data_IF_455670144638
#
_entry.id   IF_455670144638
#
_cell.length_a   1.000
_cell.length_b   1.000
_cell.length_c   1.000
_cell.angle_alpha   90.00
_cell.angle_beta   90.00
_cell.angle_gamma   90.00
#
_symmetry.space_group_name_H-M   'P 1'
#
loop_
_entity.id
_entity.type
_entity.pdbx_description
1 polymer ?
#
# COMPACT_ATOMS: atom_id res chain seq x y z
N UNK A 1 13.53 32.66 31.49
CA UNK A 1 14.18 31.82 30.41
C UNK A 1 14.80 30.66 30.51
N UNK A 2 13.18 29.76 30.44
CA UNK A 2 13.66 28.24 30.69
C UNK A 2 13.01 27.71 29.39
N UNK A 3 11.51 28.03 29.20
CA UNK A 3 10.42 27.41 28.43
C UNK A 3 10.79 27.61 27.04
N UNK A 4 11.44 28.13 26.15
CA UNK A 4 11.31 28.93 25.20
C UNK A 4 12.01 27.99 24.30
N UNK A 5 13.00 26.82 24.77
CA UNK A 5 14.13 25.67 24.79
C UNK A 5 13.59 24.44 24.41
N UNK A 6 13.26 24.29 25.65
CA UNK A 6 12.16 22.95 25.65
C UNK A 6 11.22 22.66 24.35
N UNK A 7 10.25 23.68 24.13
CA UNK A 7 9.38 24.00 23.26
C UNK A 7 9.97 23.92 21.54
N UNK A 8 11.22 24.18 21.31
CA UNK A 8 11.54 23.75 20.58
C UNK A 8 12.06 22.38 19.69
N UNK A 9 12.59 21.61 21.08
CA UNK A 9 12.76 20.22 20.90
C UNK A 9 11.59 19.50 21.03
N UNK A 10 10.62 19.97 21.43
CA UNK A 10 9.32 18.97 21.50
C UNK A 10 8.88 19.13 20.22
N UNK A 11 8.85 20.02 19.26
CA UNK A 11 8.60 20.46 17.81
C UNK A 11 9.29 19.61 16.96
N UNK A 12 10.47 19.55 17.09
CA UNK A 12 11.59 19.14 16.42
C UNK A 12 11.46 17.41 16.78
N UNK A 13 10.87 16.93 17.76
CA UNK A 13 10.34 15.89 17.58
C UNK A 13 9.23 15.42 17.48
N UNK A 14 7.91 15.88 17.25
CA UNK A 14 7.05 16.07 16.78
C UNK A 14 7.51 16.13 15.61
N UNK A 15 8.27 16.41 14.52
CA UNK A 15 9.03 16.58 13.06
C UNK A 15 9.44 15.14 13.08
N UNK A 16 10.38 14.51 13.41
CA UNK A 16 10.97 13.46 13.66
C UNK A 16 10.30 12.13 13.69
N UNK A 17 8.85 11.97 14.43
CA UNK A 17 7.80 11.20 14.48
C UNK A 17 6.86 11.35 13.48
N UNK A 18 7.03 12.61 12.24
CA UNK A 18 6.07 12.50 10.84
C UNK A 18 6.86 11.93 10.25
N UNK A 19 8.64 11.67 9.60
CA UNK A 19 9.23 11.02 9.04
C UNK A 19 8.88 10.40 8.04
N UNK A 20 8.51 9.56 7.04
CA UNK A 20 8.19 8.42 6.51
C UNK A 20 9.68 7.13 6.56
N UNK A 21 9.28 6.39 7.07
CA UNK A 21 10.07 5.11 7.59
C UNK A 21 10.55 4.43 6.12
N UNK A 22 11.99 4.01 5.76
CA UNK A 22 12.79 3.41 5.00
C UNK A 22 12.12 2.16 4.57
N UNK A 23 11.45 1.42 3.06
CA UNK A 23 11.04 0.25 3.31
C UNK A 23 12.22 -0.60 3.41
N UNK A 24 11.72 -1.97 3.42
CA UNK A 24 13.31 -3.08 3.99
C UNK A 24 12.99 -3.43 2.40
N UNK A 25 14.31 -3.94 2.09
CA UNK A 25 14.56 -4.83 0.37
C UNK A 25 13.33 -5.69 0.50
N UNK A 26 13.06 -6.34 1.75
CA UNK A 26 12.36 -7.36 1.61
C UNK A 26 10.58 -7.01 1.42
N UNK A 27 10.32 -5.63 1.50
CA UNK A 27 9.08 -5.22 1.03
C UNK A 27 8.99 -4.86 -0.59
N UNK A 28 10.02 -4.82 -1.27
CA UNK A 28 9.80 -4.84 -2.48
C UNK A 28 9.67 -6.27 -3.77
N UNK A 29 8.66 -5.99 -4.64
CA UNK A 29 8.45 -7.38 -5.45
C UNK A 29 9.38 -7.82 -5.94
N UNK A 30 10.32 -7.01 -6.61
CA UNK A 30 11.57 -7.27 -6.84
C UNK A 30 11.48 -7.57 -8.62
N UNK A 31 10.05 -7.56 -8.87
CA UNK A 31 9.25 -7.52 -10.54
C UNK A 31 9.28 -6.36 -11.49
N UNK A 32 10.27 -5.06 -10.95
CA UNK A 32 9.93 -4.07 -11.58
C UNK A 32 8.53 -3.41 -11.63
N UNK A 33 7.84 -3.35 -10.30
CA UNK A 33 6.69 -2.72 -10.56
C UNK A 33 6.78 -1.01 -10.28
N UNK A 34 6.24 -0.31 -10.98
CA UNK A 34 5.71 1.17 -11.02
C UNK A 34 4.75 1.79 -10.86
N UNK A 35 4.24 2.42 -9.49
CA UNK A 35 4.92 3.25 -8.76
C UNK A 35 6.08 1.69 -7.70
N UNK A 36 6.99 2.04 -7.38
CA UNK A 36 7.86 0.53 -6.38
C UNK A 36 7.91 1.11 -5.04
N UNK A 37 8.24 0.43 -4.04
CA UNK A 37 7.71 0.71 -2.93
C UNK A 37 8.66 1.86 -2.39
N UNK A 38 9.61 1.95 -3.17
CA UNK A 38 10.89 2.57 -3.06
C UNK A 38 10.01 4.15 -3.33
N UNK A 39 9.43 4.17 -4.62
CA UNK A 39 9.18 5.54 -5.09
C UNK A 39 7.94 6.26 -4.49
N UNK A 40 7.43 5.34 -3.51
CA UNK A 40 6.14 6.10 -2.62
C UNK A 40 6.71 6.63 -1.64
N UNK A 41 8.27 5.64 -0.79
CA UNK A 41 9.04 6.27 0.08
C UNK A 41 9.86 7.46 -0.65
N UNK A 42 10.23 8.04 -1.68
CA UNK A 42 11.00 8.88 -1.76
C UNK A 42 9.83 9.88 -2.38
N UNK A 43 8.46 9.86 -2.61
CA UNK A 43 7.41 10.62 -2.87
C UNK A 43 6.98 11.63 -1.68
N UNK A 44 7.07 10.67 -0.51
CA UNK A 44 6.32 10.99 0.95
C UNK A 44 7.44 11.60 1.99
N UNK A 45 8.72 11.26 1.60
CA UNK A 45 10.21 11.90 2.09
C UNK A 45 10.19 12.93 1.40
N UNK A 46 9.96 13.93 0.18
CA UNK A 46 9.95 15.07 -0.37
C UNK A 46 9.03 15.62 -0.09
N UNK A 47 7.76 15.18 0.27
CA UNK A 47 6.88 15.63 0.81
C UNK A 47 7.04 16.24 2.36
N UNK A 48 7.23 15.36 2.89
CA UNK A 48 7.34 15.30 4.39
C UNK A 48 8.56 16.64 4.61
N UNK A 49 9.72 16.50 3.63
CA UNK A 49 10.99 17.91 3.46
C UNK A 49 10.56 18.39 3.44
N UNK A 50 9.66 19.33 2.68
CA UNK A 50 8.79 20.24 2.67
C UNK A 50 8.01 20.70 3.14
N UNK A 51 7.18 19.71 4.21
CA UNK A 51 6.24 20.28 4.73
C UNK A 51 7.12 20.69 6.26
N UNK A 52 8.31 19.64 6.51
CA UNK A 52 9.23 20.45 7.76
C UNK A 52 9.38 21.79 7.31
N UNK A 53 9.96 22.44 6.21
CA UNK A 53 11.19 23.29 5.70
C UNK A 53 9.48 24.71 5.74
N UNK A 54 8.68 24.50 5.53
CA UNK A 54 7.57 25.33 6.04
C UNK A 54 6.95 25.03 6.81
N UNK A 55 7.05 24.33 8.18
CA UNK A 55 6.48 24.42 9.24
C UNK A 55 4.78 24.16 9.02
N UNK A 56 4.26 23.54 7.92
CA UNK A 56 3.15 23.23 7.41
C UNK A 56 2.65 21.84 7.01
N UNK A 57 1.84 21.76 8.11
CA UNK A 57 1.43 20.01 8.36
C UNK A 57 0.28 19.24 7.21
N UNK A 58 -0.21 20.27 6.69
CA UNK A 58 -0.71 20.25 5.67
C UNK A 58 -0.38 20.09 4.17
N UNK A 59 0.54 19.97 4.22
CA UNK A 59 1.47 19.32 3.06
C UNK A 59 1.75 17.94 3.15
N UNK A 60 1.65 17.19 4.06
CA UNK A 60 1.86 15.83 4.74
C UNK A 60 0.49 14.95 3.75
N UNK A 61 -0.76 15.53 3.27
CA UNK A 61 -1.59 15.21 2.75
C UNK A 61 -1.37 14.68 1.43
N UNK A 62 -0.50 14.50 0.60
CA UNK A 62 -0.62 13.96 -0.82
C UNK A 62 -2.16 14.32 -1.42
N UNK A 63 -2.37 14.31 -2.55
CA UNK A 63 -3.84 14.25 -3.31
C UNK A 63 -4.35 12.58 -2.78
N UNK A 64 -5.31 12.71 -2.06
CA UNK A 64 -6.15 11.54 -2.40
C UNK A 64 -6.46 11.24 -3.49
N UNK A 65 -5.43 10.19 -3.57
CA UNK A 65 -6.36 9.06 -4.76
C UNK A 65 -7.62 8.65 -4.29
N UNK A 66 -8.35 9.08 -5.10
CA UNK A 66 -9.66 8.83 -5.09
C UNK A 66 -10.00 7.56 -4.30
N UNK A 67 -10.49 7.51 -3.04
CA UNK A 67 -10.76 6.22 -1.99
C UNK A 67 -11.96 5.97 -3.26
N UNK A 68 -11.85 5.37 -4.25
CA UNK A 68 -12.60 3.52 -4.99
C UNK A 68 -12.94 3.13 -3.60
N UNK A 69 -13.84 2.27 -3.43
CA UNK A 69 -14.11 1.81 -1.61
C UNK A 69 -13.72 -0.10 -2.15
N UNK A 70 -12.39 -0.12 -2.66
CA UNK A 70 -11.62 -1.17 -3.00
C UNK A 70 -11.46 -2.04 -2.04
N UNK A 71 -12.17 -3.02 -1.81
CA UNK A 71 -11.83 -4.17 -0.93
C UNK A 71 -10.42 -4.65 -0.28
N UNK A 72 -9.87 -4.59 -1.75
CA UNK A 72 -8.18 -4.16 -1.87
C UNK A 72 -7.59 -3.13 -1.08
N UNK A 73 -6.58 -3.30 0.18
CA UNK A 73 -5.41 -2.49 0.51
C UNK A 73 -4.18 -3.14 0.22
N UNK A 74 -3.59 -1.98 -0.75
CA UNK A 74 -2.18 -2.38 -1.07
C UNK A 74 -1.16 -2.80 0.24
N UNK A 75 -1.38 -3.05 1.73
CA UNK A 75 -0.61 -3.45 2.79
C UNK A 75 -1.50 -4.79 3.45
N UNK A 76 -2.13 -5.13 2.59
CA UNK A 76 -2.82 -6.42 3.35
C UNK A 76 -3.35 -7.27 2.47
N UNK A 77 -3.28 -8.65 2.60
CA UNK A 77 -3.55 -9.62 1.77
C UNK A 77 -5.12 -9.82 2.11
N UNK A 78 -5.72 -10.38 1.27
CA UNK A 78 -7.28 -10.44 1.40
C UNK A 78 -7.69 -12.18 0.20
N UNK A 79 -8.39 -12.90 1.41
CA UNK A 79 -8.87 -14.03 0.69
C UNK A 79 -10.08 -14.06 -0.32
N UNK A 80 -9.61 -14.71 -1.01
CA UNK A 80 -10.83 -15.51 -2.28
C UNK A 80 -10.99 -16.59 -2.65
N UNK A 81 -11.75 -16.63 -2.83
CA UNK A 81 -12.25 -18.25 -3.46
C UNK A 81 -12.41 -18.16 -5.12
N UNK A 82 -10.94 -19.22 -5.82
CA UNK A 82 -11.39 -19.19 -7.17
C UNK A 82 -12.45 -20.11 -7.65
N UNK A 83 -13.35 -19.31 -8.59
CA UNK A 83 -14.55 -19.63 -9.11
C UNK A 83 -14.53 -20.30 -10.59
N UNK A 84 -13.54 -20.22 -11.20
CA UNK A 84 -13.04 -21.09 -11.86
C UNK A 84 -11.78 -21.05 -12.89
N UNK A 85 -11.07 -21.81 -13.09
CA UNK A 85 -9.61 -21.86 -14.03
C UNK A 85 -10.08 -22.33 -15.68
N UNK A 86 -9.33 -21.55 -16.74
CA UNK A 86 -9.97 -22.30 -18.02
C UNK A 86 -8.44 -21.85 -18.68
N UNK A 87 -7.72 -23.47 -19.03
CA UNK A 87 -6.67 -23.44 -20.09
C UNK A 87 -6.57 -23.10 -21.36
N UNK A 88 -5.86 -21.75 -21.64
CA UNK A 88 -6.36 -21.18 -23.21
C UNK A 88 -4.91 -21.59 -24.18
N UNK A 89 -3.88 -21.97 -23.15
CA UNK A 89 -3.27 -22.42 -24.09
C UNK A 89 -2.16 -23.93 -23.44
N UNK A 90 -0.73 -23.77 -24.03
CA UNK A 90 -0.15 -24.93 -23.22
C UNK A 90 0.17 -24.83 -21.99
N UNK A 91 0.66 -23.50 -21.79
CA UNK A 91 1.01 -22.83 -20.69
C UNK A 91 0.40 -21.38 -20.28
N UNK A 92 -0.85 -20.93 -20.58
CA UNK A 92 -1.71 -19.63 -20.59
C UNK A 92 -2.90 -20.60 -19.83
N UNK A 93 -3.18 -19.64 -18.59
CA UNK A 93 -4.53 -20.32 -18.09
C UNK A 93 -5.25 -19.08 -17.30
N UNK A 94 -6.69 -18.50 -17.89
CA UNK A 94 -7.57 -17.85 -17.53
C UNK A 94 -8.17 -18.55 -16.04
N UNK A 95 -7.93 -17.57 -15.10
CA UNK A 95 -7.96 -17.60 -13.54
C UNK A 95 -9.64 -16.97 -13.47
N UNK A 96 -10.56 -17.15 -12.57
CA UNK A 96 -11.70 -16.57 -12.23
C UNK A 96 -11.98 -16.27 -10.67
N UNK A 97 -12.13 -15.16 -10.12
CA UNK A 97 -11.93 -15.57 -8.34
C UNK A 97 -13.29 -14.66 -8.38
N UNK A 98 -14.06 -15.02 -7.64
CA UNK A 98 -15.29 -14.21 -7.31
C UNK A 98 -14.97 -13.14 -5.83
N UNK A 99 -15.28 -11.84 -6.08
CA UNK A 99 -15.29 -11.16 -4.91
C UNK A 99 -16.69 -11.20 -3.77
N UNK A 100 -16.22 -11.13 -2.55
CA UNK A 100 -17.25 -11.52 -1.41
C UNK A 100 -18.17 -10.20 -1.53
N UNK A 101 -19.14 -9.92 -1.56
CA UNK A 101 -20.47 -8.88 -1.75
C UNK A 101 -20.68 -8.39 -3.01
N UNK A 102 -20.51 -8.83 -4.32
CA UNK A 102 -20.24 -8.23 -5.27
C UNK A 102 -19.59 -6.83 -5.63
N UNK A 103 -18.44 -6.83 -4.66
CA UNK A 103 -17.77 -5.71 -5.12
C UNK A 103 -16.70 -6.03 -6.63
N UNK A 104 -16.43 -4.60 -6.54
CA UNK A 104 -14.76 -4.60 -7.86
C UNK A 104 -14.29 -4.12 -7.09
N UNK A 105 -12.78 -5.09 -8.34
CA UNK A 105 -11.59 -4.59 -7.90
C UNK A 105 -11.23 -3.17 -7.57
N UNK A 106 -11.63 -2.60 -8.60
CA UNK A 106 -11.11 -0.69 -8.94
C UNK A 106 -9.57 -0.67 -9.67
N UNK A 107 -9.12 -1.92 -10.38
CA UNK A 107 -7.83 -1.96 -11.11
C UNK A 107 -8.21 -0.70 -11.83
N UNK A 108 -7.20 0.08 -12.58
CA UNK A 108 -7.05 0.75 -13.67
C UNK A 108 -6.30 -0.29 -14.69
N UNK A 109 -6.25 0.22 -16.13
CA UNK A 109 -5.35 -0.50 -17.00
C UNK A 109 -3.68 -0.56 -16.26
N UNK A 110 -2.66 -1.70 -16.27
CA UNK A 110 -1.45 -1.78 -16.14
C UNK A 110 -1.31 -1.99 -14.35
N UNK A 111 -2.68 -1.80 -13.86
CA UNK A 111 -2.08 -2.35 -12.67
C UNK A 111 -2.27 -3.86 -12.61
N UNK A 112 -1.63 -4.42 -11.63
CA UNK A 112 -2.03 -6.01 -11.26
C UNK A 112 -2.03 -6.25 -9.73
N UNK A 113 -2.27 -7.40 -9.49
CA UNK A 113 -2.55 -7.96 -7.97
C UNK A 113 -1.40 -9.01 -7.83
N UNK A 114 -0.93 -8.82 -6.57
CA UNK A 114 -0.21 -10.37 -5.56
C UNK A 114 -1.01 -10.88 -5.21
N UNK A 115 -0.95 -12.47 -5.74
CA UNK A 115 -1.45 -13.51 -5.46
C UNK A 115 -0.51 -14.23 -4.60
N UNK A 116 -1.17 -14.68 -3.19
CA UNK A 116 -0.12 -15.80 -2.65
C UNK A 116 -1.11 -16.96 -2.22
N UNK A 117 -0.97 -17.60 -2.46
CA UNK A 117 -1.47 -19.37 -2.59
C UNK A 117 -1.08 -19.88 -1.26
N UNK A 118 -2.09 -19.75 -0.13
CA UNK A 118 -1.80 -20.58 1.09
C UNK A 118 -3.01 -21.74 0.52
N UNK A 119 -2.13 -23.05 0.94
CA UNK A 119 -3.14 -24.14 1.07
C UNK A 119 -3.43 -24.20 2.15
N UNK A 120 -4.76 -24.59 2.26
CA UNK A 120 -5.39 -24.45 3.52
C UNK A 120 -5.46 -26.17 3.84
N UNK A 121 -5.08 -26.59 4.78
CA UNK A 121 -4.50 -27.91 4.79
C UNK A 121 -6.21 -28.05 5.75
N UNK A 122 -7.39 -28.69 5.65
CA UNK A 122 -8.20 -28.77 6.35
C UNK A 122 -8.55 -28.18 6.92
N UNK A 123 -9.99 -28.04 7.66
CA UNK A 123 -11.16 -27.70 8.31
C UNK A 123 -12.16 -27.76 7.51
N UNK A 124 -13.42 -28.52 7.81
CA UNK A 124 -14.73 -28.71 7.64
C UNK A 124 -15.12 -27.16 8.41
N UNK A 125 -16.18 -26.29 7.53
CA UNK A 125 -17.09 -25.22 8.00
C UNK A 125 -18.33 -25.63 7.83
N UNK A 126 -19.00 -26.34 8.46
CA UNK A 126 -20.70 -26.05 8.40
C UNK A 126 -21.10 -24.53 9.02
#
# INVERSE_FOLDING_TARGET
>A
MMGEREEDDDIEEAWLQLRPMEPLPSQCCGSGCSPCVFDLYHQNLARWEAARASKDRSLLHGPESQSCPSKLNPKTFVAFCISAMDRLTKDTYRVRFALPGNSQLGLQPGQHLILRYAQVVGGWWS
#
